data_IF_674126648573
#
_entry.id   IF_674126648573
#
_cell.length_a   1.000
_cell.length_b   1.000
_cell.length_c   1.000
_cell.angle_alpha   90.00
_cell.angle_beta   90.00
_cell.angle_gamma   90.00
#
_symmetry.space_group_name_H-M   'P 1'
#
loop_
_entity.id
_entity.type
_entity.pdbx_description
1 polymer ?
#
# COMPACT_ATOMS: atom_id res chain seq x y z
N UNK A 1 14.36 -18.74 -10.84
CA UNK A 1 15.96 -18.42 -10.94
C UNK A 1 15.37 -17.04 -11.17
N UNK A 2 15.30 -15.68 -10.97
CA UNK A 2 15.20 -14.75 -11.49
C UNK A 2 16.08 -14.27 -12.22
N UNK A 3 16.33 -14.04 -13.76
CA UNK A 3 16.91 -13.79 -14.57
C UNK A 3 17.70 -12.78 -14.53
N UNK A 4 19.53 -12.53 -14.38
CA UNK A 4 20.17 -11.29 -14.20
C UNK A 4 19.28 -10.36 -15.58
N UNK A 5 18.89 -9.03 -14.99
CA UNK A 5 18.82 -7.95 -16.06
C UNK A 5 19.78 -7.38 -17.07
N UNK A 6 21.32 -7.14 -16.26
CA UNK A 6 22.60 -6.80 -17.22
C UNK A 6 22.80 -7.53 -17.91
N UNK A 7 22.71 -8.99 -17.57
CA UNK A 7 23.26 -10.38 -18.54
C UNK A 7 22.25 -9.84 -19.53
N UNK A 8 20.75 -9.67 -19.74
CA UNK A 8 19.72 -9.88 -20.73
C UNK A 8 20.68 -8.78 -21.85
N UNK A 9 21.34 -7.43 -21.70
CA UNK A 9 21.82 -6.40 -22.08
C UNK A 9 22.98 -7.59 -23.45
N UNK A 10 23.41 -6.86 -24.52
CA UNK A 10 24.56 -6.52 -24.82
C UNK A 10 25.95 -6.47 -24.38
N UNK A 11 26.96 -7.18 -24.36
CA UNK A 11 27.96 -6.93 -23.72
C UNK A 11 28.49 -5.27 -23.46
N UNK A 12 28.57 -4.80 -24.53
CA UNK A 12 28.61 -3.25 -24.86
C UNK A 12 28.13 -2.68 -24.20
N UNK A 13 26.84 -2.93 -23.67
CA UNK A 13 26.02 -2.17 -22.85
C UNK A 13 26.40 -2.43 -21.09
N UNK A 14 26.32 -3.43 -20.79
CA UNK A 14 27.16 -4.42 -19.80
C UNK A 14 28.47 -3.25 -19.39
N UNK A 15 29.36 -3.24 -19.99
CA UNK A 15 30.39 -2.78 -20.07
C UNK A 15 30.30 -0.45 -19.66
N UNK A 16 29.36 -0.76 -20.48
CA UNK A 16 28.93 0.86 -20.58
C UNK A 16 28.71 1.51 -19.34
N UNK A 17 27.25 0.36 -18.83
CA UNK A 17 26.54 0.79 -17.67
C UNK A 17 27.61 0.77 -16.41
N UNK A 18 28.69 -0.63 -16.73
CA UNK A 18 29.69 -0.33 -15.52
C UNK A 18 30.93 1.03 -15.40
N UNK A 19 31.33 1.09 -16.61
CA UNK A 19 32.22 2.45 -17.01
C UNK A 19 31.20 3.73 -16.36
N UNK A 20 30.02 3.94 -16.48
CA UNK A 20 29.53 5.32 -16.48
C UNK A 20 28.95 5.03 -15.21
N UNK A 21 28.93 4.12 -14.18
CA UNK A 21 28.70 4.25 -12.59
C UNK A 21 30.08 4.61 -12.26
N UNK A 22 30.90 3.93 -12.52
CA UNK A 22 32.60 4.39 -11.99
C UNK A 22 33.12 5.58 -12.43
N UNK A 23 32.24 6.62 -13.44
CA UNK A 23 32.40 7.72 -13.52
C UNK A 23 31.51 8.91 -12.78
N UNK A 24 30.90 8.11 -11.92
CA UNK A 24 29.44 8.68 -11.16
C UNK A 24 28.68 9.77 -11.72
N UNK A 25 28.67 9.36 -12.99
CA UNK A 25 27.25 9.32 -13.58
C UNK A 25 25.40 8.74 -12.87
N UNK A 26 24.82 9.51 -12.97
CA UNK A 26 22.87 9.43 -11.98
C UNK A 26 23.10 8.35 -12.93
N UNK A 27 22.17 7.29 -11.91
CA UNK A 27 21.75 6.04 -13.09
C UNK A 27 20.27 6.60 -13.51
N UNK A 28 19.54 7.59 -13.42
CA UNK A 28 18.38 8.30 -13.82
C UNK A 28 19.05 9.25 -15.89
N UNK A 29 20.32 9.98 -15.38
CA UNK A 29 20.66 10.10 -16.51
C UNK A 29 21.45 9.04 -17.80
N UNK A 30 21.91 8.13 -16.99
CA UNK A 30 22.17 6.48 -17.74
C UNK A 30 21.24 5.95 -18.51
N UNK A 31 19.83 6.01 -17.17
CA UNK A 31 18.70 5.77 -17.92
C UNK A 31 17.80 6.23 -19.34
N UNK A 32 18.01 7.66 -18.72
CA UNK A 32 17.55 8.02 -20.39
C UNK A 32 18.63 7.81 -21.22
N UNK A 33 19.76 7.50 -21.44
CA UNK A 33 20.75 7.74 -22.56
C UNK A 33 20.51 6.07 -23.13
N UNK A 34 20.25 5.37 -22.08
CA UNK A 34 19.78 3.74 -22.55
C UNK A 34 18.45 3.15 -23.00
N UNK A 35 17.60 4.18 -22.75
CA UNK A 35 16.20 4.37 -23.68
C UNK A 35 15.68 5.19 -24.47
N UNK A 36 16.80 5.59 -24.78
CA UNK A 36 16.90 6.87 -26.18
C UNK A 36 16.46 5.75 -27.12
N UNK A 37 15.70 6.77 -28.43
CA UNK A 37 15.84 6.21 -29.40
C UNK A 37 14.95 4.81 -29.62
N UNK A 38 14.45 4.49 -28.06
CA UNK A 38 13.51 2.79 -28.09
C UNK A 38 14.16 2.03 -28.19
N UNK A 39 15.55 2.09 -27.42
CA UNK A 39 16.92 1.34 -28.20
C UNK A 39 16.15 -0.07 -26.55
N UNK A 40 15.85 0.46 -25.70
CA UNK A 40 15.67 -0.55 -24.52
C UNK A 40 14.40 -0.33 -23.68
N UNK A 41 13.58 -1.09 -23.28
CA UNK A 41 12.58 -1.07 -22.26
C UNK A 41 12.66 -0.40 -21.22
N UNK A 42 12.64 0.78 -20.24
CA UNK A 42 12.47 1.38 -19.68
C UNK A 42 12.88 0.25 -18.21
N UNK A 43 12.48 -0.36 -17.70
CA UNK A 43 11.95 -1.18 -16.93
C UNK A 43 13.77 -1.87 -16.54
N UNK A 44 14.03 -2.32 -18.09
CA UNK A 44 15.21 -3.10 -18.17
C UNK A 44 16.03 -2.47 -18.43
N UNK A 45 16.17 -1.35 -18.66
CA UNK A 45 17.25 -0.38 -18.07
C UNK A 45 17.66 0.32 -17.00
N UNK A 46 16.69 0.52 -16.23
CA UNK A 46 16.81 0.43 -14.56
C UNK A 46 17.13 -0.54 -13.71
N UNK A 47 16.77 -1.65 -14.34
CA UNK A 47 17.04 -2.63 -13.96
C UNK A 47 18.47 -3.37 -13.74
N UNK A 48 19.03 -3.38 -14.97
CA UNK A 48 20.37 -3.44 -15.23
C UNK A 48 21.22 -2.45 -14.80
N UNK A 49 20.89 -1.07 -14.90
CA UNK A 49 21.88 -0.15 -14.26
C UNK A 49 21.80 -0.11 -12.72
N UNK A 50 20.96 -0.41 -11.99
CA UNK A 50 20.65 -0.86 -10.56
C UNK A 50 21.57 -2.17 -9.96
N UNK A 51 21.40 -3.44 -11.30
CA UNK A 51 22.26 -4.67 -10.81
C UNK A 51 23.84 -4.48 -11.03
N UNK A 52 24.18 -3.43 -11.79
CA UNK A 52 25.39 -2.93 -12.26
C UNK A 52 26.43 -2.51 -11.10
N UNK A 53 25.24 -1.31 -10.88
CA UNK A 53 25.55 -0.09 -9.38
C UNK A 53 26.77 -0.75 -8.27
N UNK A 54 26.51 -2.06 -8.34
CA UNK A 54 27.33 -2.56 -7.12
C UNK A 54 26.45 -2.23 -5.76
N UNK A 55 25.41 -1.55 -5.65
CA UNK A 55 24.22 -1.55 -4.41
C UNK A 55 23.66 -2.85 -4.45
N UNK A 56 24.74 -3.49 -3.58
CA UNK A 56 24.37 -4.50 -2.58
C UNK A 56 23.01 -3.71 -1.68
N UNK A 57 22.00 -3.98 -2.25
CA UNK A 57 20.77 -3.61 -1.96
C UNK A 57 20.58 -4.59 -0.42
N UNK A 58 20.94 -4.14 0.41
CA UNK A 58 20.71 -4.47 1.98
C UNK A 58 18.91 -4.65 1.52
N UNK A 59 18.28 -5.98 1.55
CA UNK A 59 16.75 -6.21 2.05
C UNK A 59 16.99 -5.27 3.13
N UNK A 60 15.81 -4.88 3.40
CA UNK A 60 15.07 -3.76 4.29
C UNK A 60 13.86 -4.32 4.79
N UNK A 61 13.80 -4.61 6.03
CA UNK A 61 12.78 -5.03 6.62
C UNK A 61 11.24 -4.11 6.19
N UNK A 62 10.02 -5.00 6.15
CA UNK A 62 8.85 -5.02 5.49
C UNK A 62 7.74 -5.54 6.14
N UNK A 63 6.17 -5.21 6.59
CA UNK A 63 5.40 -6.13 6.46
C UNK A 63 5.21 -7.10 5.47
N UNK A 64 5.15 -8.56 5.71
CA UNK A 64 4.68 -9.49 4.88
C UNK A 64 3.69 -10.12 5.37
N UNK A 65 2.71 -10.45 4.59
CA UNK A 65 1.70 -12.01 5.05
C UNK A 65 2.61 -13.23 4.87
N UNK A 66 2.38 -14.08 5.29
CA UNK A 66 2.68 -15.81 5.71
C UNK A 66 1.94 -16.72 4.18
N UNK A 67 2.34 -16.12 3.48
CA UNK A 67 1.12 -16.91 2.54
C UNK A 67 1.74 -18.55 1.81
N UNK A 68 2.52 -18.89 2.78
CA UNK A 68 2.68 -20.68 3.03
C UNK A 68 1.63 -21.55 3.24
N UNK A 69 0.78 -20.95 3.55
CA UNK A 69 -0.40 -21.78 3.71
C UNK A 69 -1.79 -20.91 3.35
N UNK A 70 -2.34 -21.88 2.94
CA UNK A 70 -4.09 -21.36 2.57
C UNK A 70 -4.46 -20.76 4.11
N UNK A 71 -4.23 -20.99 5.22
CA UNK A 71 -4.82 -20.46 6.86
C UNK A 71 -3.17 -19.64 7.56
N UNK A 72 -3.93 -18.58 8.47
CA UNK A 72 -2.94 -18.32 8.99
C UNK A 72 -3.75 -18.15 10.47
N UNK A 73 -2.77 -18.56 11.32
CA UNK A 73 -3.01 -18.18 13.11
C UNK A 73 -2.99 -17.18 13.38
N UNK A 74 -3.65 -16.29 13.82
CA UNK A 74 -3.65 -15.09 14.67
C UNK A 74 -3.92 -14.99 16.40
N UNK A 75 -3.86 -14.47 16.90
CA UNK A 75 -3.75 -14.37 18.56
C UNK A 75 -5.64 -14.78 18.99
N UNK A 76 -6.44 -14.53 18.35
CA UNK A 76 -7.92 -14.99 18.25
C UNK A 76 -8.78 -15.47 17.48
N UNK A 77 -7.81 -15.56 16.16
CA UNK A 77 -8.77 -16.32 14.92
C UNK A 77 -8.19 -16.51 13.81
N UNK A 78 -8.70 -17.56 13.01
CA UNK A 78 -7.88 -18.59 12.07
C UNK A 78 -8.42 -16.96 10.74
N UNK A 79 -7.34 -17.07 10.15
CA UNK A 79 -7.67 -16.19 8.69
C UNK A 79 -7.07 -17.18 7.47
N UNK A 80 -8.26 -16.73 6.27
CA UNK A 80 -7.69 -17.16 4.80
C UNK A 80 -7.00 -16.46 3.91
N UNK A 81 -5.97 -17.16 3.44
CA UNK A 81 -5.31 -16.96 2.51
C UNK A 81 -5.96 -17.10 1.05
N UNK A 82 -6.79 -15.92 0.47
CA UNK A 82 -7.54 -15.96 -0.72
C UNK A 82 -7.33 -15.55 -2.26
N UNK A 83 -5.90 -14.77 -2.29
CA UNK A 83 -5.27 -14.47 -3.33
C UNK A 83 -3.79 -13.67 -2.54
N UNK A 84 -2.78 -14.43 -3.58
CA UNK A 84 -1.90 -14.16 -3.27
C UNK A 84 -0.95 -13.22 -4.48
N UNK A 85 -0.71 -12.40 -4.87
CA UNK A 85 0.60 -11.94 -5.76
C UNK A 85 1.48 -11.52 -5.31
N UNK A 86 2.67 -11.84 -5.90
CA UNK A 86 4.23 -12.02 -5.21
C UNK A 86 4.62 -10.17 -5.39
N UNK A 87 4.61 -9.95 -6.98
CA UNK A 87 5.07 -8.38 -7.38
C UNK A 87 3.62 -7.90 -8.49
N UNK A 88 3.44 -6.62 -7.44
CA UNK A 88 3.40 -6.13 -6.10
C UNK A 88 2.92 -7.43 -5.50
N UNK A 89 3.79 -7.05 -4.37
CA UNK A 89 3.55 -7.78 -2.96
C UNK A 89 1.63 -6.96 -2.60
N UNK A 90 0.77 -8.05 -2.61
CA UNK A 90 -0.88 -8.25 -2.70
C UNK A 90 -1.17 -9.66 -2.06
N UNK A 91 -2.43 -9.40 -1.12
CA UNK A 91 -2.30 -10.92 -0.16
C UNK A 91 -3.81 -10.10 -0.27
N UNK A 92 -4.94 -11.24 -0.33
CA UNK A 92 -6.37 -11.37 -0.06
C UNK A 92 -6.62 -12.28 0.80
N UNK A 93 -7.41 -11.32 2.27
CA UNK A 93 -7.68 -12.44 3.30
C UNK A 93 -9.29 -12.44 3.77
N UNK A 94 -9.78 -13.55 4.08
CA UNK A 94 -10.73 -13.56 4.04
C UNK A 94 -10.97 -14.09 5.95
N UNK A 95 -12.05 -13.67 6.32
CA UNK A 95 -12.50 -13.70 7.98
C UNK A 95 -11.29 -12.78 8.42
N UNK A 96 -10.65 -11.74 8.33
CA UNK A 96 -9.99 -10.84 9.22
C UNK A 96 -10.69 -10.49 10.17
N UNK A 97 -12.00 -9.44 10.10
CA UNK A 97 -12.81 -9.06 10.62
C UNK A 97 -14.00 -10.08 10.81
N UNK A 98 -15.12 -10.11 12.46
CA UNK A 98 -15.88 -11.15 12.43
C UNK A 98 -17.46 -10.45 11.82
N UNK A 99 -18.38 -10.91 11.64
CA UNK A 99 -19.59 -9.80 11.36
C UNK A 99 -19.81 -8.62 12.37
N UNK A 100 -19.93 -9.49 13.63
CA UNK A 100 -20.11 -8.63 15.40
C UNK A 100 -18.98 -7.49 14.91
N UNK A 101 -17.60 -7.79 15.12
CA UNK A 101 -16.34 -6.49 15.16
C UNK A 101 -16.63 -5.70 13.97
N UNK A 102 -17.12 -5.82 12.45
CA UNK A 102 -17.39 -5.05 11.61
C UNK A 102 -18.92 -4.08 12.05
N UNK A 103 -19.57 -4.79 12.63
CA UNK A 103 -20.83 -4.07 12.83
C UNK A 103 -20.86 -2.79 13.99
N UNK A 104 -19.91 -3.41 15.37
CA UNK A 104 -19.58 -2.79 16.56
C UNK A 104 -18.92 -1.63 15.73
N UNK A 105 -17.47 -1.81 15.25
CA UNK A 105 -16.69 -0.71 14.30
C UNK A 105 -17.86 0.21 13.59
N UNK A 106 -19.09 0.09 12.80
CA UNK A 106 -19.89 0.29 12.34
C UNK A 106 -20.33 1.47 13.14
N UNK A 107 -20.87 1.08 14.03
CA UNK A 107 -21.82 1.59 15.42
C UNK A 107 -21.16 2.72 15.78
N UNK A 108 -19.72 1.92 16.24
CA UNK A 108 -18.81 3.07 17.14
C UNK A 108 -18.50 4.26 16.42
N UNK A 109 -17.91 4.18 15.13
CA UNK A 109 -17.97 5.52 14.17
C UNK A 109 -18.69 6.37 13.92
N UNK A 110 -19.85 5.81 13.31
CA UNK A 110 -21.73 6.43 13.14
C UNK A 110 -21.97 7.58 13.83
N UNK A 111 -21.55 8.09 15.26
CA UNK A 111 -21.36 9.40 16.13
C UNK A 111 -20.21 9.83 15.54
N UNK A 112 -19.01 9.79 15.09
CA UNK A 112 -18.21 10.34 15.42
C UNK A 112 -17.84 10.73 13.53
N UNK A 113 -18.15 10.60 12.62
CA UNK A 113 -18.27 10.79 11.15
C UNK A 113 -18.17 12.24 10.82
N UNK A 114 -17.06 12.77 9.99
CA UNK A 114 -16.81 14.41 9.44
C UNK A 114 -16.50 13.43 7.74
N UNK A 115 -16.86 15.33 7.50
CA UNK A 115 -15.95 15.13 6.24
C UNK A 115 -15.09 14.37 5.57
N UNK A 116 -14.81 13.59 4.87
CA UNK A 116 -13.00 13.64 4.75
C UNK A 116 -12.58 14.32 4.18
N UNK A 117 -11.09 14.72 4.52
CA UNK A 117 -10.29 15.43 4.15
C UNK A 117 -8.98 14.98 3.78
N UNK A 118 -8.26 15.35 2.54
CA UNK A 118 -6.77 15.23 2.01
C UNK A 118 -5.48 16.35 2.38
N UNK A 119 -4.74 15.76 2.58
CA UNK A 119 -3.68 16.78 3.15
C UNK A 119 -3.10 17.60 1.51
N UNK A 120 -3.26 19.00 1.70
CA UNK A 120 -2.95 19.18 0.41
C UNK A 120 -1.23 19.56 0.38
N UNK A 121 -0.25 19.85 -0.42
CA UNK A 121 1.38 19.94 -0.31
C UNK A 121 1.56 20.74 0.39
N UNK A 122 1.16 21.70 0.70
CA UNK A 122 1.12 22.49 2.09
C UNK A 122 1.15 22.93 3.04
N UNK A 123 0.35 21.50 3.37
CA UNK A 123 0.51 21.32 4.95
C UNK A 123 -0.43 22.35 5.85
N UNK A 124 -1.15 23.40 5.43
CA UNK A 124 -2.04 24.50 5.75
C UNK A 124 -3.29 24.62 6.01
N UNK A 125 -4.19 23.56 4.91
CA UNK A 125 -5.37 23.47 4.33
C UNK A 125 -6.40 22.04 4.27
N UNK A 126 -7.10 21.50 5.10
CA UNK A 126 -7.67 20.72 5.03
C UNK A 126 -8.90 21.07 4.42
N UNK A 127 -8.49 20.92 3.30
CA UNK A 127 -9.69 21.22 2.13
C UNK A 127 -10.34 19.72 1.68
N UNK A 128 -11.47 20.07 1.32
CA UNK A 128 -12.54 18.58 0.59
C UNK A 128 -12.32 18.61 -0.66
N UNK A 129 -11.35 17.44 -0.97
CA UNK A 129 -10.61 17.02 -2.53
C UNK A 129 -11.63 16.91 -3.48
N UNK A 130 -12.21 17.43 -4.42
CA UNK A 130 -12.81 16.61 -5.72
C UNK A 130 -12.59 15.52 -5.73
N UNK A 131 -11.61 14.76 -5.63
CA UNK A 131 -11.05 13.63 -5.87
C UNK A 131 -11.53 12.01 -4.60
N UNK A 132 -12.17 12.89 -3.01
CA UNK A 132 -12.36 12.12 -2.44
C UNK A 132 -13.97 12.69 -1.68
N UNK A 133 -15.16 11.92 -1.73
CA UNK A 133 -15.98 12.66 -1.53
C UNK A 133 -16.28 11.44 -0.85
N UNK A 134 -15.74 10.67 0.60
CA UNK A 134 -16.00 9.98 1.64
C UNK A 134 -16.44 10.41 2.48
N UNK A 135 -16.85 10.43 3.70
CA UNK A 135 -17.20 10.70 5.22
C UNK A 135 -16.17 9.62 5.61
N UNK A 136 -16.09 10.20 7.12
CA UNK A 136 -15.22 9.49 7.76
C UNK A 136 -14.69 9.40 9.27
N UNK A 137 -13.65 8.86 9.85
CA UNK A 137 -13.42 9.01 11.27
C UNK A 137 -11.85 8.28 11.22
N UNK A 138 -10.93 9.31 12.10
CA UNK A 138 -9.66 8.56 12.59
C UNK A 138 -10.03 8.28 13.56
N UNK A 139 -9.56 6.98 14.14
CA UNK A 139 -9.59 6.28 15.32
C UNK A 139 -8.25 6.42 15.96
N UNK A 140 -8.17 6.21 16.96
CA UNK A 140 -6.49 6.03 17.81
C UNK A 140 -6.41 4.93 18.13
N UNK A 141 -4.97 4.07 17.87
CA UNK A 141 -4.78 2.72 18.23
C UNK A 141 -5.05 2.49 19.37
N UNK A 142 -5.75 1.21 19.32
CA UNK A 142 -6.19 0.42 21.05
C UNK A 142 -7.19 1.31 22.27
N UNK A 143 -8.12 2.26 20.83
CA UNK A 143 -9.21 3.29 21.33
C UNK A 143 -9.91 2.85 22.74
N UNK A 144 -10.44 1.44 21.58
CA UNK A 144 -11.36 0.42 22.13
C UNK A 144 -10.63 -0.93 22.16
N UNK A 145 -10.79 -1.58 23.46
CA UNK A 145 -10.70 -3.05 23.64
C UNK A 145 -10.71 -4.29 22.44
N UNK A 146 -11.83 -3.55 21.48
CA UNK A 146 -12.35 -4.03 19.89
C UNK A 146 -11.49 -3.87 19.11
N UNK A 147 -10.95 -2.30 18.86
CA UNK A 147 -9.98 -1.59 18.50
C UNK A 147 -8.04 -2.11 18.80
N UNK A 148 -7.58 -2.30 19.41
CA UNK A 148 -6.64 -3.29 20.14
C UNK A 148 -5.99 -4.46 20.23
N UNK A 149 -7.91 -5.06 20.04
CA UNK A 149 -7.65 -6.79 19.84
C UNK A 149 -7.56 -7.01 18.03
N UNK A 150 -8.27 -6.03 17.07
CA UNK A 150 -7.94 -5.46 15.47
C UNK A 150 -6.61 -5.23 15.49
N UNK A 151 -5.68 -4.11 16.41
CA UNK A 151 -4.23 -3.77 16.06
C UNK A 151 -3.51 -5.01 15.79
N UNK A 152 -3.55 -5.41 17.29
CA UNK A 152 -2.83 -6.98 17.84
C UNK A 152 -2.39 -7.43 16.77
N UNK A 153 -3.89 -8.17 15.89
CA UNK A 153 -4.35 -9.18 15.03
C UNK A 153 -3.62 -8.69 13.94
N UNK A 154 -3.74 -7.66 13.14
CA UNK A 154 -2.82 -7.14 11.87
C UNK A 154 -1.22 -7.00 12.11
N UNK A 155 -0.97 -6.31 13.48
CA UNK A 155 0.25 -6.91 13.31
C UNK A 155 0.91 -8.32 13.20
N UNK A 156 0.14 -9.11 14.09
CA UNK A 156 0.28 -10.17 13.82
C UNK A 156 0.42 -10.89 12.38
N UNK A 157 -0.78 -10.75 11.62
CA UNK A 157 -1.05 -11.26 10.16
C UNK A 157 0.41 -10.40 9.62
N UNK A 158 0.66 -9.07 9.57
CA UNK A 158 1.74 -8.57 8.70
C UNK A 158 3.11 -9.14 9.50
N UNK A 159 3.21 -9.60 10.69
CA UNK A 159 4.91 -9.32 11.27
C UNK A 159 5.50 -7.93 11.37
N UNK A 160 4.66 -7.63 11.97
CA UNK A 160 4.92 -5.90 11.92
C UNK A 160 4.29 -5.65 13.25
N UNK A 161 5.00 -4.86 14.23
CA UNK A 161 5.13 -4.58 15.52
C UNK A 161 3.55 -3.21 15.35
N UNK A 162 2.92 -3.92 16.56
CA UNK A 162 1.65 -2.67 16.38
C UNK A 162 1.70 -1.31 16.49
N UNK A 163 3.27 -1.23 16.99
CA UNK A 163 3.49 0.79 17.65
C UNK A 163 3.74 1.24 16.23
N UNK A 164 4.22 0.53 15.22
CA UNK A 164 4.07 1.10 13.98
C UNK A 164 2.93 1.33 12.66
N UNK A 165 1.87 0.58 13.59
CA UNK A 165 0.59 1.19 12.92
C UNK A 165 0.18 2.29 13.13
N UNK A 166 -0.21 2.87 12.20
CA UNK A 166 -1.43 4.53 12.20
C UNK A 166 -2.85 3.75 13.23
N UNK A 167 -3.63 4.98 13.80
CA UNK A 167 -4.55 4.63 13.80
C UNK A 167 -5.48 4.49 12.56
N UNK A 168 -6.87 3.83 12.91
CA UNK A 168 -7.47 3.21 11.65
C UNK A 168 -8.55 4.38 11.30
N UNK A 169 -8.35 4.83 9.86
CA UNK A 169 -9.00 5.30 8.77
C UNK A 169 -10.52 5.07 8.56
N UNK A 170 -11.47 5.03 9.21
CA UNK A 170 -13.06 4.14 9.07
C UNK A 170 -13.25 5.30 7.75
N UNK A 171 -14.37 5.23 6.97
CA UNK A 171 -14.82 6.00 5.81
C UNK A 171 -16.03 4.97 5.46
N UNK A 172 -16.71 6.00 4.82
CA UNK A 172 -18.14 5.97 4.78
C UNK A 172 -18.52 6.45 3.09
N UNK A 173 -18.71 5.62 1.85
CA UNK A 173 -18.66 6.10 0.42
C UNK A 173 -20.38 5.55 0.05
N UNK A 174 -21.09 6.76 -0.18
CA UNK A 174 -22.50 6.99 -0.60
C UNK A 174 -22.33 6.68 -2.16
N UNK A 175 -23.78 6.12 -2.49
CA UNK A 175 -23.43 6.07 -3.98
C UNK A 175 -23.08 6.76 -4.97
N UNK A 176 -22.02 7.06 -6.22
CA UNK A 176 -21.00 7.62 -7.18
C UNK A 176 -19.70 8.20 -6.00
N UNK A 177 -19.96 7.77 -4.59
CA UNK A 177 -18.41 8.32 -4.12
C UNK A 177 -17.38 7.50 -4.65
N UNK A 178 -16.36 7.61 -4.71
CA UNK A 178 -14.87 7.39 -5.26
C UNK A 178 -13.65 7.97 -4.42
N UNK A 179 -12.48 7.14 -4.21
CA UNK A 179 -11.31 7.76 -4.30
C UNK A 179 -10.21 7.47 -5.65
N UNK A 180 -10.01 8.67 -6.26
CA UNK A 180 -8.96 8.66 -7.50
C UNK A 180 -8.03 7.42 -7.48
N UNK A 181 -7.65 6.73 -8.02
CA UNK A 181 -5.84 6.64 -8.13
C UNK A 181 -4.81 6.93 -7.21
N UNK A 182 -4.10 6.50 -6.20
CA UNK A 182 -3.12 7.44 -5.61
C UNK A 182 -2.54 6.18 -4.91
N UNK A 183 -1.11 6.46 -4.32
CA UNK A 183 -0.56 5.95 -3.35
C UNK A 183 -0.59 6.45 -1.76
N UNK A 184 -0.13 4.78 -1.33
CA UNK A 184 -0.19 5.59 0.43
C UNK A 184 0.82 5.73 0.77
N UNK A 185 2.11 5.63 0.00
CA UNK A 185 3.75 5.86 0.76
C UNK A 185 3.48 7.24 0.02
N UNK A 186 4.35 8.07 0.84
CA UNK A 186 5.02 9.46 1.01
C UNK A 186 5.41 9.61 -0.52
N UNK A 187 5.73 10.36 -1.51
CA UNK A 187 6.96 10.67 -2.31
C UNK A 187 8.29 11.64 -1.68
N UNK A 188 9.16 10.86 -1.20
CA UNK A 188 10.06 11.40 -0.62
C UNK A 188 11.39 12.98 -1.50
N UNK A 189 10.72 13.15 -2.81
CA UNK A 189 11.40 14.18 -3.45
C UNK A 189 10.33 15.28 -3.48
N UNK A 190 9.27 15.27 -2.22
CA UNK A 190 8.28 16.23 -2.30
C UNK A 190 8.55 17.02 -1.18
N UNK A 191 8.42 18.38 -0.56
CA UNK A 191 8.32 18.77 0.19
C UNK A 191 7.64 18.71 1.47
N UNK A 192 5.85 18.61 1.15
CA UNK A 192 5.14 18.07 2.08
C UNK A 192 5.10 16.86 2.84
N UNK A 193 5.18 16.02 1.74
CA UNK A 193 5.23 14.26 2.07
C UNK A 193 6.82 14.09 3.20
N UNK A 194 7.61 14.93 2.73
CA UNK A 194 8.56 14.28 3.79
C UNK A 194 8.40 15.11 5.21
N UNK A 195 7.66 16.28 5.52
CA UNK A 195 7.11 16.45 7.16
C UNK A 195 6.55 15.06 7.55
N UNK A 196 5.40 14.60 6.91
CA UNK A 196 4.59 13.10 7.32
C UNK A 196 5.75 11.84 7.47
N UNK A 197 6.92 11.94 6.69
CA UNK A 197 7.92 11.13 7.63
C UNK A 197 8.57 11.38 8.50
N UNK A 198 8.49 12.44 8.89
CA UNK A 198 9.33 12.99 10.04
C UNK A 198 8.95 11.77 11.55
N UNK A 199 7.71 11.60 11.54
CA UNK A 199 7.24 10.93 12.74
C UNK A 199 6.75 9.14 11.82
N UNK A 200 7.71 8.23 12.43
CA UNK A 200 6.99 6.56 11.90
C UNK A 200 8.20 6.83 10.26
N UNK A 201 8.56 7.68 9.74
CA UNK A 201 8.94 7.36 8.32
C UNK A 201 8.22 6.72 7.23
N UNK A 202 8.20 6.13 6.52
CA UNK A 202 7.36 5.62 5.34
C UNK A 202 6.31 4.56 5.65
N UNK A 203 5.27 5.14 4.70
CA UNK A 203 3.89 4.15 5.12
C UNK A 203 4.71 2.56 4.39
N UNK A 204 4.86 1.88 4.92
CA UNK A 204 5.57 -0.01 4.02
C UNK A 204 4.57 -0.82 3.92
N UNK A 205 3.28 -0.62 4.25
CA UNK A 205 2.15 -1.39 3.80
C UNK A 205 0.87 -0.82 4.56
N UNK A 206 -0.28 -1.54 4.03
CA UNK A 206 -1.75 -0.74 3.76
C UNK A 206 -2.29 -2.00 4.40
N UNK A 207 -3.52 -2.11 5.08
CA UNK A 207 -4.44 -2.73 5.20
C UNK A 207 -5.88 -2.03 4.52
N UNK A 208 -6.75 -2.59 3.88
CA UNK A 208 -7.85 -2.23 3.63
C UNK A 208 -9.12 -3.41 4.02
N UNK A 209 -9.69 -2.91 5.19
CA UNK A 209 -10.63 -3.72 5.93
C UNK A 209 -12.26 -3.39 5.54
N UNK A 210 -12.91 -4.47 4.64
CA UNK A 210 -14.10 -4.31 4.54
C UNK A 210 -14.98 -4.78 5.65
N UNK A 211 -15.48 -3.53 6.10
CA UNK A 211 -16.92 -4.01 7.14
C UNK A 211 -18.14 -4.05 6.75
N UNK A 212 -18.64 -4.10 5.13
CA UNK A 212 -19.95 -4.15 4.98
C UNK A 212 -19.97 -4.97 3.61
N UNK A 213 -20.73 -5.89 2.99
CA UNK A 213 -20.92 -6.21 1.87
C UNK A 213 -21.45 -4.91 0.74
N UNK A 214 -20.89 -4.70 0.27
CA UNK A 214 -21.54 -4.32 -1.22
C UNK A 214 -22.12 -4.40 -2.69
N UNK A 215 -23.02 -4.51 -2.51
CA UNK A 215 -23.96 -4.88 -3.64
C UNK A 215 -23.51 -4.99 -5.03
N UNK A 216 -23.29 -3.90 -5.03
CA UNK A 216 -22.75 -3.08 -6.68
C UNK A 216 -21.49 -2.14 -6.57
N UNK A 217 -20.17 -2.39 -7.70
CA UNK A 217 -19.40 -1.61 -7.03
C UNK A 217 -18.49 -1.36 -5.95
N UNK A 218 -17.87 -0.28 -5.53
CA UNK A 218 -17.17 -0.24 -4.46
C UNK A 218 -15.75 -0.96 -4.20
N UNK A 219 -15.42 -1.77 -5.14
CA UNK A 219 -14.14 -2.37 -5.43
C UNK A 219 -13.00 -1.50 -4.98
N UNK A 220 -11.71 -2.31 -4.41
CA UNK A 220 -10.39 -1.55 -4.55
C UNK A 220 -9.38 -2.03 -6.08
N UNK A 221 -9.67 -0.83 -6.49
CA UNK A 221 -8.91 -1.13 -7.91
C UNK A 221 -7.31 -0.80 -7.80
N UNK A 222 -6.54 -1.68 -8.56
CA UNK A 222 -5.25 -1.27 -9.15
C UNK A 222 -5.42 -1.18 -10.42
N UNK A 223 -5.35 -0.70 -11.38
CA UNK A 223 -5.05 -0.15 -12.49
C UNK A 223 -3.91 -0.51 -13.27
N UNK A 224 -2.56 -0.19 -12.99
CA UNK A 224 -1.40 -0.88 -13.33
C UNK A 224 -1.31 -2.35 -13.55
N UNK A 225 -2.24 -3.27 -12.74
CA UNK A 225 -2.22 -4.32 -12.71
C UNK A 225 -3.56 -5.18 -13.18
N UNK A 226 -4.68 -4.19 -13.67
CA UNK A 226 -5.64 -4.91 -13.83
C UNK A 226 -6.46 -5.77 -13.34
N UNK A 227 -6.33 -5.48 -11.88
CA UNK A 227 -7.02 -6.05 -10.81
C UNK A 227 -7.88 -5.76 -10.11
N UNK A 228 -8.96 -6.15 -9.55
CA UNK A 228 -10.17 -4.94 -8.84
C UNK A 228 -10.53 -6.03 -7.71
N UNK A 229 -10.49 -5.94 -6.38
CA UNK A 229 -10.79 -6.41 -5.09
C UNK A 229 -12.08 -6.35 -4.57
N UNK A 230 -13.29 -7.09 -4.80
CA UNK A 230 -14.55 -6.72 -4.47
C UNK A 230 -14.93 -6.82 -3.20
N UNK A 231 -15.34 -5.57 -2.64
CA UNK A 231 -15.57 -5.64 -0.93
C UNK A 231 -16.65 -6.76 -0.74
N UNK A 232 -15.71 -7.25 0.83
CA UNK A 232 -16.76 -8.60 1.14
C UNK A 232 -16.41 -8.45 2.43
N UNK A 233 -17.71 -8.11 3.37
CA UNK A 233 -17.91 -8.11 5.18
C UNK A 233 -16.72 -9.17 5.53
N UNK A 234 -15.47 -8.39 6.18
CA UNK A 234 -14.98 -9.16 6.98
C UNK A 234 -13.55 -9.76 6.57
N UNK A 235 -13.79 -9.23 5.42
CA UNK A 235 -12.21 -9.72 4.56
C UNK A 235 -11.45 -8.33 4.43
N UNK A 236 -9.93 -8.53 4.31
CA UNK A 236 -9.18 -7.18 4.19
C UNK A 236 -8.16 -7.50 2.56
N UNK A 237 -7.79 -6.27 2.20
CA UNK A 237 -6.90 -6.63 1.11
C UNK A 237 -5.58 -6.00 2.17
N UNK A 238 -4.24 -6.73 2.02
CA UNK A 238 -2.76 -6.31 2.22
C UNK A 238 -1.77 -5.87 0.90
N UNK A 239 -1.58 -4.78 0.85
CA UNK A 239 -0.25 -4.57 -0.01
C UNK A 239 0.65 -3.99 0.38
N UNK A 240 2.34 -4.47 0.73
CA UNK A 240 3.26 -3.74 0.37
C UNK A 240 3.49 -2.61 -0.29
N UNK A 241 4.00 -1.38 0.59
CA UNK A 241 4.07 -0.05 -0.31
C UNK A 241 5.27 0.37 -0.79
N UNK A 242 6.34 -0.72 -0.34
CA UNK A 242 7.73 -0.95 -0.72
C UNK A 242 8.15 -1.89 -1.08
N UNK A 243 9.23 -1.89 -2.39
CA UNK A 243 9.82 -3.41 -2.81
C UNK A 243 10.44 -3.61 -1.41
N UNK A 244 11.07 -4.50 -1.54
CA UNK A 244 12.16 -5.95 -0.48
C UNK A 244 13.60 -4.65 -0.15
N UNK A 245 13.37 -3.27 -1.18
CA UNK A 245 14.57 -2.53 -0.98
C UNK A 245 14.25 -1.91 -0.15
N UNK A 246 13.05 -1.35 0.56
CA UNK A 246 12.25 -0.23 0.83
C UNK A 246 12.45 1.29 -0.37
N UNK A 247 12.08 0.20 -1.57
CA UNK A 247 12.20 1.80 -2.55
C UNK A 247 9.97 1.85 -2.70
N UNK A 248 9.82 2.97 -3.01
CA UNK A 248 8.57 3.32 -3.09
C UNK A 248 7.46 2.32 -4.07
N UNK A 249 6.79 1.37 -3.82
CA UNK A 249 6.48 0.66 -4.93
C UNK A 249 5.21 1.18 -6.07
N UNK A 250 6.02 1.98 -7.27
CA UNK A 250 4.67 2.31 -8.09
C UNK A 250 3.56 1.32 -8.37
N UNK A 251 4.07 -0.07 -8.55
CA UNK A 251 2.48 -0.99 -9.21
C UNK A 251 1.92 -1.07 -7.66
N UNK A 252 1.73 -0.57 -6.88
CA UNK A 252 0.29 -0.37 -5.98
C UNK A 252 -0.17 0.94 -5.89
N UNK A 253 -0.14 1.78 -7.04
CA UNK A 253 -1.56 3.17 -7.24
C UNK A 253 -2.75 1.89 -7.33
N UNK A 254 -3.51 2.35 -6.30
CA UNK A 254 -5.22 1.82 -6.55
C UNK A 254 -5.55 2.71 -5.91
N UNK A 255 -7.34 2.64 -6.62
CA UNK A 255 -7.78 3.34 -6.16
C UNK A 255 -9.42 2.65 -4.99
N UNK A 256 -10.19 3.51 -4.93
CA UNK A 256 -11.80 3.01 -4.52
C UNK A 256 -12.83 3.42 -5.55
N UNK A 257 -13.28 2.36 -6.38
CA UNK A 257 -14.17 2.73 -7.09
C UNK A 257 -15.19 2.96 -7.18
N UNK A 258 -16.08 3.74 -7.98
CA UNK A 258 -17.52 3.87 -7.83
C UNK A 258 -18.39 3.18 -6.95
N UNK A 259 -18.95 3.55 -5.61
CA UNK A 259 -19.93 2.96 -5.44
C UNK A 259 -21.40 3.35 -6.38
N UNK A 260 -21.88 1.68 -6.83
CA UNK A 260 -22.84 1.47 -7.92
C UNK A 260 -24.51 1.24 -7.36
N UNK A 261 -24.09 0.79 -6.16
CA UNK A 261 -25.40 0.30 -5.26
C UNK A 261 -25.28 -0.32 -3.99
N UNK A 262 -26.06 0.33 -2.86
CA UNK A 262 -25.37 0.39 -1.22
C UNK A 262 -24.76 1.17 -1.04
N UNK A 263 -23.88 1.24 -0.22
CA UNK A 263 -23.07 1.74 0.57
C UNK A 263 -21.31 1.13 1.04
N UNK A 264 -20.73 1.52 1.05
CA UNK A 264 -19.21 1.16 1.28
C UNK A 264 -18.67 1.29 2.73
N UNK A 265 -18.05 0.50 3.39
CA UNK A 265 -17.66 1.16 4.58
C UNK A 265 -16.72 0.26 4.60
N UNK A 266 -15.27 0.86 4.80
CA UNK A 266 -13.71 0.61 4.96
C UNK A 266 -12.99 1.06 5.96
N UNK A 267 -11.90 0.14 6.65
CA UNK A 267 -11.18 0.50 7.76
C UNK A 267 -9.78 0.33 7.10
N UNK A 268 -8.78 1.51 6.95
CA UNK A 268 -7.74 1.52 6.42
C UNK A 268 -6.70 1.53 7.74
N UNK A 269 -5.55 0.91 7.81
CA UNK A 269 -4.44 0.61 8.79
C UNK A 269 -3.37 0.63 8.06
N UNK A 270 -2.31 1.79 7.84
CA UNK A 270 -1.08 2.32 7.16
C UNK A 270 -0.20 1.70 8.21
N UNK A 271 0.90 0.86 7.78
CA UNK A 271 2.04 0.06 8.92
C UNK A 271 3.30 0.97 8.41
N UNK A 272 4.10 2.00 9.33
CA UNK A 272 5.10 2.44 9.05
C UNK A 272 6.18 2.12 9.74
N UNK A 273 7.50 2.69 9.00
CA UNK A 273 9.01 1.99 8.59
C UNK A 273 9.09 1.93 10.48
N UNK A 274 8.76 3.24 11.02
CA UNK A 274 9.53 3.40 12.81
C UNK A 274 7.95 3.60 13.25
N UNK A 275 8.14 3.54 14.42
CA UNK A 275 6.83 3.25 15.36
C UNK A 275 5.84 5.15 15.32
N UNK A 276 5.08 4.90 15.57
CA UNK A 276 4.37 5.88 15.40
C UNK A 276 3.07 5.90 16.45
#
# INVERSE_FOLDING_TARGET
MIQSAIHTLPVEWQAWIQENLARGCTPDSMAMVMVRDGKFDPALAEAAIREAGGVQRVTKPRPDIDTSSNTIQTPDRMVHVLLSLAAPRIVLLGNVLSDEECDQLCDYVSGKLSRSTVVTDDGAQVQAHAGRTSRGAMLMRGETDLIARVDARLAALAKWPVENGEGLQVQWYDIGNEYRAHFDWFDPTQAGPRKHMEHGGQRVGTFVLYLNDVPQGGGTGFPGLGLEVQPRKGNAVFFANTDMFGTPDRNTLHSGMPVVSGVKVIANKWLRERPY
#
